data_IF_890472746593
#
_entry.id   IF_890472746593
#
_cell.length_a   1.000
_cell.length_b   1.000
_cell.length_c   1.000
_cell.angle_alpha   90.00
_cell.angle_beta   90.00
_cell.angle_gamma   90.00
#
_symmetry.space_group_name_H-M   'P 1'
#
loop_
_entity.id
_entity.type
_entity.pdbx_description
1 polymer ?
#
# COMPACT_ATOMS: atom_id res chain seq x y z
N UNK A 1 -13.47 -7.64 18.87
CA UNK A 1 -12.94 -6.47 19.29
C UNK A 1 -11.85 -6.50 20.48
N UNK A 2 -10.63 -6.52 20.27
CA UNK A 2 -9.93 -7.02 21.31
C UNK A 2 -9.39 -5.49 22.20
N UNK A 3 -8.92 -4.65 20.70
CA UNK A 3 -8.13 -2.99 21.29
C UNK A 3 -9.10 -2.06 21.41
N UNK A 4 -8.95 -0.97 22.32
CA UNK A 4 -9.80 0.35 22.46
C UNK A 4 -10.06 0.81 21.18
N UNK A 5 -11.65 1.47 21.12
CA UNK A 5 -11.26 2.52 19.79
C UNK A 5 -12.29 3.25 20.22
N UNK A 6 -11.79 4.87 19.64
CA UNK A 6 -12.08 6.40 19.92
C UNK A 6 -13.14 5.97 18.20
N UNK A 7 -14.25 7.10 19.13
CA UNK A 7 -15.42 7.40 17.97
C UNK A 7 -14.83 7.85 17.19
N UNK A 8 -15.05 7.86 15.77
CA UNK A 8 -14.56 8.58 14.96
C UNK A 8 -15.62 9.20 13.78
N UNK A 9 -15.18 9.88 12.83
CA UNK A 9 -15.98 10.82 12.04
C UNK A 9 -15.12 11.26 10.61
N UNK A 10 -16.42 11.78 9.62
CA UNK A 10 -15.67 11.85 8.43
C UNK A 10 -15.20 13.12 8.48
N UNK A 11 -13.73 13.51 7.82
CA UNK A 11 -13.14 15.01 8.10
C UNK A 11 -13.55 15.84 6.88
N UNK A 12 -13.64 17.55 6.83
CA UNK A 12 -13.69 17.69 5.67
C UNK A 12 -13.09 18.54 5.65
N UNK A 13 -13.26 19.81 4.49
CA UNK A 13 -12.47 21.30 4.28
C UNK A 13 -10.78 20.96 5.06
N UNK A 14 -10.38 21.62 5.74
CA UNK A 14 -9.15 21.45 6.11
C UNK A 14 -8.42 20.54 6.69
N UNK A 15 -9.42 19.78 7.63
CA UNK A 15 -8.74 18.47 8.04
C UNK A 15 -8.68 17.60 6.76
N UNK A 16 -9.15 17.90 5.50
CA UNK A 16 -9.18 16.74 4.47
C UNK A 16 -8.50 17.22 2.69
N UNK A 17 -7.61 18.42 3.33
CA UNK A 17 -7.39 19.01 1.83
C UNK A 17 -7.16 18.38 1.03
N UNK A 18 -6.69 17.11 0.96
CA UNK A 18 -6.43 16.08 -0.52
C UNK A 18 -7.07 14.79 -0.90
N UNK A 19 -8.67 15.05 -0.07
CA UNK A 19 -9.78 13.66 0.01
C UNK A 19 -9.22 12.22 -0.04
N UNK A 20 -8.04 12.89 0.78
CA UNK A 20 -7.32 11.40 0.90
C UNK A 20 -8.00 10.51 2.04
N UNK A 21 -8.48 11.34 3.65
CA UNK A 21 -9.47 10.79 4.23
C UNK A 21 -10.72 10.10 4.31
N UNK A 22 -11.02 8.81 4.18
CA UNK A 22 -12.38 8.78 4.22
C UNK A 22 -13.24 8.98 5.73
N UNK A 23 -12.41 8.38 7.09
CA UNK A 23 -12.81 8.36 8.07
C UNK A 23 -11.88 8.32 9.01
N UNK A 24 -11.88 9.42 10.23
CA UNK A 24 -10.64 9.04 10.94
C UNK A 24 -11.06 8.86 12.22
N UNK A 25 -10.20 7.86 13.07
CA UNK A 25 -10.70 7.38 14.14
C UNK A 25 -9.15 6.96 14.86
N UNK A 26 -9.06 6.72 15.79
CA UNK A 26 -8.01 5.96 16.73
C UNK A 26 -8.13 4.34 17.28
N UNK A 27 -7.72 3.85 16.79
CA UNK A 27 -7.62 2.17 17.81
C UNK A 27 -5.76 1.77 17.62
N UNK A 28 -6.31 1.72 19.08
CA UNK A 28 -4.28 2.45 19.86
C UNK A 28 -4.33 0.38 20.11
N UNK A 29 -3.06 -0.13 19.31
CA UNK A 29 -2.83 -1.16 19.44
C UNK A 29 -2.39 -1.85 20.90
N UNK A 30 -1.55 -2.99 21.03
CA UNK A 30 -0.65 -3.34 21.95
C UNK A 30 0.68 -2.60 22.21
N UNK A 31 0.60 -2.08 23.79
CA UNK A 31 1.54 -1.47 24.71
C UNK A 31 3.01 -0.99 23.89
N UNK A 32 3.24 -2.77 23.58
CA UNK A 32 4.65 -2.72 22.77
C UNK A 32 4.88 -3.63 21.73
N UNK A 33 5.55 -3.74 20.84
CA UNK A 33 5.59 -4.10 19.19
C UNK A 33 6.32 -3.59 18.56
N UNK A 34 6.80 -4.48 17.54
CA UNK A 34 8.09 -3.48 16.62
C UNK A 34 7.04 -2.44 15.66
N UNK A 35 5.95 -2.34 15.60
CA UNK A 35 5.42 -0.88 15.65
C UNK A 35 4.76 0.63 16.38
N UNK A 36 5.41 -0.57 17.81
CA UNK A 36 4.79 0.92 19.12
C UNK A 36 5.49 2.38 18.66
N UNK A 37 4.25 2.77 18.77
CA UNK A 37 4.26 4.48 18.76
C UNK A 37 4.03 4.75 16.88
N UNK A 38 3.96 3.73 15.92
CA UNK A 38 4.02 4.43 14.91
C UNK A 38 2.63 4.28 14.19
N UNK A 39 2.26 5.18 13.67
CA UNK A 39 1.06 5.33 13.34
C UNK A 39 0.56 4.78 11.53
N UNK A 40 -0.83 4.09 11.56
CA UNK A 40 -0.91 4.09 10.31
C UNK A 40 -2.76 4.57 10.09
N UNK A 41 -2.26 3.96 8.47
CA UNK A 41 -4.15 4.21 8.25
C UNK A 41 -4.22 2.84 6.82
N UNK A 42 -5.13 2.65 6.99
CA UNK A 42 -5.97 1.43 6.17
C UNK A 42 -6.62 1.98 5.07
N UNK A 43 -6.34 1.16 3.85
CA UNK A 43 -6.70 1.35 2.33
C UNK A 43 -8.26 1.06 2.94
N UNK A 44 -9.81 1.79 2.09
CA UNK A 44 -10.90 1.78 3.13
C UNK A 44 -11.67 0.37 2.61
N UNK A 45 -10.96 -0.13 1.53
CA UNK A 45 -11.33 -1.73 0.93
C UNK A 45 -10.81 -2.55 2.53
N UNK A 46 -10.24 -2.38 3.20
CA UNK A 46 -9.80 -3.69 4.04
C UNK A 46 -10.44 -3.06 5.48
N UNK A 47 -11.35 -3.94 6.05
CA UNK A 47 -12.05 -4.03 7.28
C UNK A 47 -11.43 -3.45 8.17
N UNK A 48 -11.59 -2.89 9.33
CA UNK A 48 -11.49 -2.43 10.34
C UNK A 48 -13.00 -1.94 11.56
N UNK A 49 -13.44 -3.42 12.75
CA UNK A 49 -14.28 -3.69 13.10
C UNK A 49 -15.15 -2.63 13.79
N UNK A 50 -16.19 -2.17 13.29
CA UNK A 50 -17.12 -0.65 13.75
C UNK A 50 -16.40 0.54 13.29
N UNK A 51 -15.75 0.71 12.27
CA UNK A 51 -15.47 1.68 11.92
C UNK A 51 -16.17 2.01 10.24
N UNK A 52 -16.76 2.98 10.02
CA UNK A 52 -17.48 2.95 8.50
C UNK A 52 -16.43 2.50 7.48
N UNK A 53 -16.84 2.11 6.14
CA UNK A 53 -16.14 2.02 4.61
C UNK A 53 -16.82 1.94 3.92
N UNK A 54 -16.37 1.96 2.70
CA UNK A 54 -17.13 2.06 1.15
C UNK A 54 -16.34 2.18 0.40
N UNK A 55 -15.02 2.03 0.13
CA UNK A 55 -14.50 1.04 -1.09
C UNK A 55 -14.01 1.98 -2.35
N UNK A 56 -14.16 3.22 -1.64
CA UNK A 56 -14.58 4.50 -2.94
C UNK A 56 -15.58 4.25 -3.57
N UNK A 57 -16.84 4.31 -3.28
CA UNK A 57 -18.21 3.52 -3.89
C UNK A 57 -19.03 4.02 -3.05
N UNK A 58 -19.78 4.90 -3.40
CA UNK A 58 -21.29 5.87 -3.03
C UNK A 58 -22.25 4.21 -2.39
N UNK A 59 -22.23 3.30 -3.48
CA UNK A 59 -23.18 2.27 -3.59
C UNK A 59 -22.89 1.47 -2.16
N UNK A 60 -21.49 1.28 -1.10
CA UNK A 60 -21.27 0.73 0.05
C UNK A 60 -21.03 1.53 1.49
N UNK A 61 -22.04 3.24 1.04
CA UNK A 61 -21.81 4.44 2.07
C UNK A 61 -22.99 3.65 3.12
N UNK A 62 -21.98 3.78 4.37
CA UNK A 62 -22.69 3.30 5.32
C UNK A 62 -22.63 1.63 5.75
N UNK A 63 -21.74 1.03 5.26
CA UNK A 63 -21.77 -0.30 5.71
C UNK A 63 -20.27 -0.01 6.39
N UNK A 64 -20.18 -0.91 7.43
CA UNK A 64 -19.70 -0.98 9.04
C UNK A 64 -19.48 -2.25 9.48
N UNK A 65 -18.06 -2.92 8.93
CA UNK A 65 -18.04 -4.10 9.14
C UNK A 65 -17.38 -4.48 10.61
N UNK A 66 -18.25 -5.88 10.64
CA UNK A 66 -17.93 -6.53 12.19
C UNK A 66 -16.81 -6.89 12.95
N UNK A 67 -16.29 -7.13 12.09
CA UNK A 67 -15.13 -8.05 12.15
C UNK A 67 -13.85 -6.86 11.77
N UNK A 68 -12.32 -6.95 12.15
CA UNK A 68 -11.11 -6.60 11.57
C UNK A 68 -10.88 -7.40 10.74
N UNK A 69 -9.96 -6.76 9.60
CA UNK A 69 -8.92 -8.17 8.72
C UNK A 69 -7.76 -8.61 9.02
N UNK A 70 -7.25 -9.53 8.93
CA UNK A 70 -6.06 -9.87 9.41
C UNK A 70 -5.23 -9.07 9.76
N UNK A 71 -5.21 -8.47 8.60
CA UNK A 71 -3.70 -7.31 8.55
C UNK A 71 -4.02 -6.38 9.59
N UNK A 72 -5.27 -6.10 9.82
CA UNK A 72 -5.71 -4.86 11.12
C UNK A 72 -5.21 -5.15 12.07
N UNK A 73 -5.63 -6.83 12.23
CA UNK A 73 -5.05 -7.09 13.96
C UNK A 73 -3.75 -7.27 13.96
N UNK A 74 -3.05 -8.03 13.09
CA UNK A 74 -1.65 -8.03 13.21
C UNK A 74 -0.73 -6.79 13.36
N UNK A 75 -1.33 -5.66 12.87
CA UNK A 75 -0.66 -4.17 13.10
C UNK A 75 -0.83 -3.72 14.65
N UNK A 76 -2.20 -3.90 14.48
CA UNK A 76 -2.15 -3.63 16.25
C UNK A 76 -1.83 -4.96 16.99
N UNK A 77 -1.59 -5.93 16.97
CA UNK A 77 -1.26 -6.49 18.03
C UNK A 77 0.89 -5.97 17.58
N UNK A 78 0.97 -5.92 16.76
CA UNK A 78 2.57 -5.47 16.68
C UNK A 78 2.36 -3.49 17.30
N UNK A 79 1.64 -3.28 17.55
CA UNK A 79 1.11 -2.34 18.36
C UNK A 79 1.52 -0.61 18.28
N UNK A 80 1.29 -1.34 16.35
CA UNK A 80 0.46 0.39 15.64
C UNK A 80 -0.58 0.94 15.95
N UNK A 81 -0.83 2.59 16.28
CA UNK A 81 -1.85 2.98 16.16
C UNK A 81 -2.52 3.09 14.89
N UNK A 82 -3.95 2.43 14.71
CA UNK A 82 -4.57 2.56 13.67
C UNK A 82 -5.56 4.11 13.69
N UNK A 83 -5.16 5.02 12.35
CA UNK A 83 -5.94 6.33 12.73
C UNK A 83 -6.89 6.56 11.69
N UNK A 84 -7.80 5.76 11.43
CA UNK A 84 -8.44 5.29 10.75
C UNK A 84 -8.52 4.83 8.87
N UNK A 85 -8.94 5.27 8.15
CA UNK A 85 -9.40 4.62 6.71
C UNK A 85 -9.05 5.41 5.92
N UNK A 86 -8.14 5.39 4.84
CA UNK A 86 -7.93 6.23 3.91
C UNK A 86 -8.79 6.09 2.14
N UNK A 87 -9.08 6.78 1.61
CA UNK A 87 -9.63 7.09 0.41
C UNK A 87 -8.92 6.18 -1.02
N UNK A 88 -10.04 5.67 -1.10
CA UNK A 88 -9.67 4.59 -2.66
C UNK A 88 -10.62 4.41 -3.43
N UNK A 89 -9.79 4.36 -4.70
CA UNK A 89 -11.21 4.50 -5.86
C UNK A 89 -11.96 3.41 -5.94
N UNK A 90 -13.11 3.59 -6.81
CA UNK A 90 -14.56 3.28 -6.52
C UNK A 90 -14.47 1.58 -7.04
N UNK A 91 -14.82 0.79 -6.12
CA UNK A 91 -14.31 -0.43 -6.42
C UNK A 91 -12.92 -0.91 -6.36
N UNK A 92 -12.16 0.30 -6.05
CA UNK A 92 -10.44 -0.20 -6.10
C UNK A 92 -10.14 -0.47 -8.07
N UNK A 93 -11.24 0.12 -9.15
CA UNK A 93 -10.59 0.13 -10.15
C UNK A 93 -10.61 1.27 -10.90
N UNK A 94 -9.47 1.20 -11.00
CA UNK A 94 -8.77 2.58 -11.77
C UNK A 94 -7.29 2.80 -11.28
N UNK A 95 -6.22 3.18 -11.91
CA UNK A 95 -5.26 3.52 -11.66
C UNK A 95 -4.62 4.62 -11.42
N UNK A 96 -5.76 5.88 -11.78
CA UNK A 96 -5.52 7.15 -11.33
C UNK A 96 -6.11 7.17 -10.15
N UNK A 97 -6.42 8.19 -9.32
CA UNK A 97 -7.25 8.78 -8.48
C UNK A 97 -8.38 9.54 -8.41
N UNK A 98 -9.34 9.55 -9.49
CA UNK A 98 -10.27 10.33 -10.07
C UNK A 98 -11.62 9.91 -9.57
N UNK A 99 -11.55 8.28 -9.67
CA UNK A 99 -13.06 7.65 -9.36
C UNK A 99 -14.12 7.58 -8.01
N UNK A 100 -13.05 8.08 -7.08
CA UNK A 100 -13.63 7.88 -6.12
C UNK A 100 -14.37 8.59 -5.70
N UNK A 101 -15.79 8.12 -4.45
CA UNK A 101 -16.27 9.20 -4.32
C UNK A 101 -16.28 9.78 -2.47
N UNK A 102 -16.68 11.13 -2.49
CA UNK A 102 -16.93 12.07 -3.07
C UNK A 102 -16.37 12.85 -4.47
N UNK A 103 -15.16 12.85 -4.31
CA UNK A 103 -14.07 13.68 -4.67
C UNK A 103 -12.73 13.21 -5.13
N UNK A 104 -12.19 13.39 -6.05
CA UNK A 104 -10.73 13.01 -6.20
C UNK A 104 -9.64 12.97 -5.21
N UNK A 105 -8.77 12.10 -5.25
CA UNK A 105 -7.93 12.64 -4.21
C UNK A 105 -6.42 13.11 -5.31
N UNK A 106 -6.68 14.39 -4.63
CA UNK A 106 -4.71 15.28 -5.16
C UNK A 106 -3.73 14.83 -4.38
N UNK A 107 -2.68 14.80 -5.52
CA UNK A 107 -1.23 14.51 -5.18
C UNK A 107 -0.45 15.45 -4.43
N UNK A 108 -0.09 15.03 -3.21
CA UNK A 108 0.71 15.86 -2.45
C UNK A 108 1.98 16.72 -3.18
N UNK A 109 2.12 16.17 -4.20
CA UNK A 109 3.44 17.04 -4.40
C UNK A 109 2.92 17.99 -5.59
N UNK A 110 1.48 18.27 -5.94
CA UNK A 110 0.92 18.75 -6.29
C UNK A 110 -0.64 18.70 -6.61
N UNK A 111 -1.14 19.52 -5.93
CA UNK A 111 -2.52 19.74 -5.77
C UNK A 111 -3.10 19.94 -6.94
N UNK A 112 -4.26 19.15 -7.67
CA UNK A 112 -5.14 19.46 -8.86
C UNK A 112 -4.32 18.16 -9.79
N UNK A 113 -3.17 17.28 -9.77
CA UNK A 113 -2.86 16.50 -10.25
C UNK A 113 -2.98 15.09 -9.34
N UNK A 114 -3.02 14.11 -10.27
CA UNK A 114 -3.69 12.39 -10.06
C UNK A 114 -2.47 11.91 -8.91
N UNK A 115 -3.15 11.66 -7.25
CA UNK A 115 -1.87 10.84 -6.81
C UNK A 115 -2.15 9.37 -7.17
N UNK A 116 -2.26 8.80 -7.96
CA UNK A 116 -2.39 7.27 -8.93
C UNK A 116 -3.17 6.89 -7.88
N UNK A 117 -3.60 5.08 -8.87
CA UNK A 117 -4.40 4.70 -7.26
C UNK A 117 -4.45 2.36 -7.73
N UNK A 118 -5.17 2.34 -7.23
CA UNK A 118 -6.29 2.62 -6.36
C UNK A 118 -6.26 2.84 -4.73
N UNK A 119 -5.22 2.81 -4.12
CA UNK A 119 -4.77 2.90 -3.08
C UNK A 119 -4.23 4.55 -2.96
N UNK A 120 -5.08 5.81 -3.43
CA UNK A 120 -4.78 6.94 -3.65
C UNK A 120 -4.78 7.80 -2.76
N UNK A 121 -5.72 7.49 -1.89
CA UNK A 121 -6.13 7.96 0.17
C UNK A 121 -4.05 7.88 0.70
N UNK A 122 -3.88 6.28 0.34
CA UNK A 122 -3.10 5.85 1.36
C UNK A 122 -1.56 6.30 1.45
N UNK A 123 -1.43 6.60 -0.36
CA UNK A 123 -0.10 7.46 -0.60
C UNK A 123 -0.16 8.85 -0.32
N UNK A 124 -1.31 9.20 -0.72
CA UNK A 124 -1.06 10.90 -0.11
C UNK A 124 -1.29 11.05 1.02
N UNK A 125 -1.61 10.37 2.40
CA UNK A 125 -1.34 10.45 3.36
C UNK A 125 -0.42 10.35 4.01
N UNK A 126 0.73 9.44 3.56
CA UNK A 126 2.32 8.71 3.60
C UNK A 126 2.74 10.06 3.28
N UNK A 127 2.77 10.44 2.61
CA UNK A 127 3.69 11.44 1.59
C UNK A 127 3.48 12.94 2.18
N UNK A 128 2.02 13.02 2.75
CA UNK A 128 2.12 14.32 3.27
C UNK A 128 2.22 14.74 4.91
N UNK A 129 2.86 13.38 4.80
CA UNK A 129 3.00 13.41 6.67
C UNK A 129 2.17 12.84 7.69
N UNK A 130 0.79 13.08 7.19
CA UNK A 130 -0.47 12.48 8.33
C UNK A 130 -0.28 11.14 8.75
N UNK A 131 0.26 10.38 8.38
CA UNK A 131 0.46 8.82 8.66
C UNK A 131 2.20 8.64 8.41
N UNK A 132 2.23 7.39 9.40
CA UNK A 132 3.75 6.85 9.25
C UNK A 132 3.63 6.07 8.23
N UNK A 133 2.88 5.06 8.10
CA UNK A 133 2.66 3.97 7.04
C UNK A 133 1.06 3.90 7.38
N UNK A 134 0.89 3.32 6.06
CA UNK A 134 -0.54 2.73 5.31
C UNK A 134 -0.27 1.34 4.83
N UNK A 135 -1.38 0.57 4.67
CA UNK A 135 -1.60 -0.62 3.79
C UNK A 135 -2.41 -0.14 2.64
N UNK A 136 -2.05 -0.73 1.47
CA UNK A 136 -2.58 -0.64 0.32
C UNK A 136 -3.53 -1.96 -0.09
N UNK A 137 -3.48 -1.97 -1.38
CA UNK A 137 -4.13 -2.96 -1.95
C UNK A 137 -4.07 -3.12 -4.03
N UNK A 138 -2.76 -4.28 -4.16
CA UNK A 138 -2.69 -4.26 -5.41
C UNK A 138 -3.00 -5.41 -6.21
N UNK A 139 -4.00 -5.30 -7.18
CA UNK A 139 -4.53 -6.06 -8.25
C UNK A 139 -3.54 -5.70 -9.56
N UNK A 140 -3.73 -4.73 -10.26
CA UNK A 140 -3.03 -4.36 -11.27
C UNK A 140 -1.87 -3.07 -11.25
N UNK A 141 -1.27 -3.03 -9.70
CA UNK A 141 -0.47 -1.96 -9.62
C UNK A 141 -1.07 -1.06 -8.35
N UNK A 142 -1.92 -1.29 -8.11
CA UNK A 142 -2.67 -0.28 -6.87
C UNK A 142 -2.06 0.23 -6.11
N UNK A 143 -0.71 -0.81 -5.41
CA UNK A 143 -0.08 0.39 -4.45
C UNK A 143 1.25 0.54 -4.99
N UNK A 144 1.75 -0.02 -5.98
CA UNK A 144 3.07 0.44 -6.70
C UNK A 144 2.39 1.85 -7.47
N UNK A 145 1.55 2.09 -8.28
CA UNK A 145 1.47 3.13 -8.84
C UNK A 145 1.54 4.07 -8.12
N UNK A 146 0.03 4.45 -7.27
CA UNK A 146 0.10 5.89 -5.89
C UNK A 146 1.53 6.33 -5.08
N UNK A 147 1.96 5.01 -5.18
CA UNK A 147 3.29 4.57 -4.80
C UNK A 147 4.31 5.65 -5.32
N UNK A 148 4.75 5.31 -6.59
CA UNK A 148 5.73 5.68 -7.70
C UNK A 148 5.29 7.18 -7.73
N UNK A 149 3.53 7.81 -7.65
CA UNK A 149 3.52 9.03 -8.10
C UNK A 149 3.67 10.20 -6.89
N UNK A 150 3.42 9.67 -5.90
CA UNK A 150 3.60 10.14 -4.62
C UNK A 150 5.30 10.31 -4.00
N UNK A 151 5.67 9.27 -4.39
CA UNK A 151 7.20 9.49 -3.98
C UNK A 151 7.68 8.72 -2.95
N UNK A 152 7.02 7.52 -2.93
CA UNK A 152 6.85 6.62 -1.73
C UNK A 152 7.42 5.55 -2.35
N UNK A 153 7.78 4.25 -1.39
CA UNK A 153 8.00 2.74 -1.69
C UNK A 153 7.00 2.01 -1.49
N UNK A 154 6.30 1.79 -2.49
CA UNK A 154 5.06 0.94 -2.42
C UNK A 154 5.12 -0.74 -2.24
N UNK A 155 4.79 -1.97 -1.88
CA UNK A 155 5.45 -2.99 -1.92
C UNK A 155 4.12 -3.86 -2.51
N UNK A 156 4.23 -4.92 -3.63
CA UNK A 156 3.20 -5.79 -4.18
C UNK A 156 3.80 -6.98 -3.26
N UNK A 157 3.23 -7.80 -2.41
CA UNK A 157 4.32 -8.99 -2.05
C UNK A 157 4.32 -10.66 -2.86
N UNK A 158 4.83 -11.33 -2.91
CA UNK A 158 4.05 -12.46 -3.22
C UNK A 158 2.99 -12.51 -3.01
N UNK A 159 2.00 -13.35 -4.36
CA UNK A 159 0.88 -13.89 -3.93
C UNK A 159 0.86 -14.81 -2.66
N UNK A 160 -0.68 -14.72 -1.81
CA UNK A 160 -0.41 -15.70 -0.73
C UNK A 160 0.33 -15.56 0.45
N UNK A 161 1.54 -14.46 0.19
CA UNK A 161 2.24 -13.93 1.56
C UNK A 161 1.52 -13.42 2.75
N UNK A 162 1.24 -12.56 2.05
CA UNK A 162 -0.10 -11.49 3.22
C UNK A 162 -1.62 -12.09 2.85
N UNK A 163 -2.20 -12.44 3.90
CA UNK A 163 -3.64 -13.02 4.15
C UNK A 163 -4.77 -11.72 3.32
N UNK A 164 -5.58 -12.05 2.46
CA UNK A 164 -6.47 -11.10 2.26
C UNK A 164 -7.90 -10.95 2.75
N UNK A 165 -7.57 -12.03 4.04
CA UNK A 165 -8.81 -11.77 4.78
C UNK A 165 -9.13 -10.97 5.23
N UNK A 166 -10.55 -10.29 5.15
CA UNK A 166 -11.55 -9.44 5.55
C UNK A 166 -11.07 -7.91 4.75
N UNK A 167 -10.51 -7.92 3.51
CA UNK A 167 -10.51 -7.32 2.32
C UNK A 167 -11.73 -7.44 1.34
N UNK A 168 -12.05 -6.72 0.57
CA UNK A 168 -12.60 -6.55 -0.48
C UNK A 168 -12.40 -7.06 -1.23
N UNK A 169 -12.77 -7.86 -2.16
CA UNK A 169 -12.03 -8.79 -3.14
C UNK A 169 -12.65 -8.23 -4.62
N UNK A 170 -11.12 -8.38 -5.12
CA UNK A 170 -11.68 -8.06 -6.22
C UNK A 170 -11.82 -9.56 -7.70
N UNK A 171 -10.47 -9.95 -7.61
CA UNK A 171 -10.05 -11.19 -7.91
C UNK A 171 -9.47 -12.14 -7.26
N UNK A 172 -9.65 -13.15 -6.84
CA UNK A 172 -8.58 -14.03 -5.74
C UNK A 172 -7.37 -14.46 -6.38
N UNK A 173 -7.23 -14.70 -7.82
CA UNK A 173 -5.87 -15.08 -8.22
C UNK A 173 -5.44 -14.09 -7.97
N UNK A 174 -5.42 -12.91 -8.65
CA UNK A 174 -4.49 -11.25 -8.22
C UNK A 174 -4.65 -10.37 -7.10
N UNK A 175 -5.54 -10.90 -6.23
CA UNK A 175 -5.66 -9.71 -5.03
C UNK A 175 -4.39 -9.94 -4.39
N UNK A 176 -3.90 -9.23 -3.87
CA UNK A 176 -2.73 -8.58 -3.00
C UNK A 176 -2.82 -7.88 -2.16
N UNK A 177 -2.53 -6.99 -0.84
CA UNK A 177 -2.34 -6.44 -0.40
C UNK A 177 -1.00 -6.48 0.88
N UNK A 178 -0.24 -4.77 0.30
CA UNK A 178 1.30 -4.77 1.03
C UNK A 178 1.42 -3.50 1.60
N UNK A 179 2.40 -2.90 1.89
CA UNK A 179 2.88 -1.80 2.92
C UNK A 179 3.35 -0.49 1.89
N UNK A 180 2.26 0.79 2.39
CA UNK A 180 3.46 1.66 1.62
C UNK A 180 3.70 2.36 2.49
N UNK A 181 5.37 3.33 2.49
CA UNK A 181 5.81 3.56 3.12
C UNK A 181 6.85 4.76 2.98
N UNK A 182 7.05 5.53 3.82
CA UNK A 182 8.38 6.35 3.34
C UNK A 182 9.91 5.87 3.39
N UNK A 183 10.17 4.56 3.42
CA UNK A 183 11.87 3.90 3.32
C UNK A 183 11.12 2.57 2.87
N UNK A 184 12.64 2.12 2.41
CA UNK A 184 12.35 0.66 2.50
C UNK A 184 12.41 -0.63 3.27
N UNK A 185 13.06 0.23 4.51
CA UNK A 185 13.46 -0.45 6.44
C UNK A 185 11.86 -0.51 6.68
N UNK A 186 10.77 0.77 6.62
CA UNK A 186 9.61 0.54 6.90
C UNK A 186 8.74 -0.34 6.09
N UNK A 187 8.54 -1.01 4.75
CA UNK A 187 8.28 -1.36 4.05
C UNK A 187 9.05 -3.03 4.44
N UNK A 188 9.87 -3.16 5.13
CA UNK A 188 10.20 -4.75 5.54
C UNK A 188 9.78 -5.13 6.54
N UNK A 189 9.52 -3.97 7.61
CA UNK A 189 9.17 -4.33 8.80
C UNK A 189 7.78 -4.12 9.05
N UNK A 190 7.26 -3.96 8.17
CA UNK A 190 5.78 -3.80 8.26
C UNK A 190 5.63 -5.65 7.30
N UNK A 191 6.03 -5.50 6.50
CA UNK A 191 5.95 -6.99 5.88
C UNK A 191 6.15 -7.68 7.00
N UNK A 192 7.14 -8.04 7.67
CA UNK A 192 7.73 -8.99 8.91
C UNK A 192 6.33 -8.86 9.79
N UNK A 193 5.64 -7.72 9.87
CA UNK A 193 4.28 -7.82 11.04
C UNK A 193 3.14 -8.55 10.10
N UNK A 194 2.74 -8.49 8.91
CA UNK A 194 1.56 -8.45 8.02
C UNK A 194 1.53 -10.36 7.72
N UNK A 195 2.67 -10.25 7.10
CA UNK A 195 2.73 -11.92 6.31
C UNK A 195 2.64 -13.05 7.37
N UNK A 196 2.27 -14.04 6.73
CA UNK A 196 2.46 -15.23 7.20
C UNK A 196 0.43 -16.08 6.50
N UNK A 197 0.81 -17.39 6.83
CA UNK A 197 -0.75 -17.93 7.07
C UNK A 197 -1.71 -17.46 8.05
N UNK A 198 -3.08 -17.81 7.61
CA UNK A 198 -3.94 -16.98 8.53
C UNK A 198 -5.34 -18.08 8.81
N UNK A 199 -5.10 -19.24 8.21
CA UNK A 199 -5.90 -20.38 8.12
C UNK A 199 -7.07 -20.06 7.20
N UNK A 200 -7.19 -19.01 6.77
CA UNK A 200 -8.94 -18.52 6.52
C UNK A 200 -8.68 -18.22 5.21
N UNK A 201 -7.38 -17.62 4.50
CA UNK A 201 -7.36 -17.46 3.08
C UNK A 201 -7.09 -18.65 1.87
N UNK A 202 -7.95 -18.75 1.22
CA UNK A 202 -7.89 -19.69 -0.16
C UNK A 202 -6.32 -19.32 -0.76
N UNK A 203 -6.01 -18.16 -0.84
CA UNK A 203 -5.18 -17.67 -1.64
C UNK A 203 -3.41 -18.11 -0.51
N UNK A 204 -3.55 -18.47 0.31
CA UNK A 204 -2.07 -18.62 0.91
C UNK A 204 -1.56 -20.38 0.61
N UNK A 205 -0.89 -20.34 0.18
CA UNK A 205 -0.27 -21.81 -0.49
C UNK A 205 1.33 -22.07 0.46
N UNK A 206 0.92 -22.07 2.28
CA UNK A 206 1.45 -22.63 3.04
C UNK A 206 2.53 -21.35 2.83
N UNK A 207 2.36 -19.92 2.86
CA UNK A 207 3.79 -19.36 2.73
C UNK A 207 5.47 -19.26 3.64
N UNK A 208 5.69 -19.01 3.33
CA UNK A 208 7.53 -18.79 4.22
C UNK A 208 7.29 -17.36 4.38
N UNK A 209 7.69 -17.31 5.64
CA UNK A 209 7.57 -16.25 6.07
C UNK A 209 9.62 -15.94 6.48
N UNK A 210 10.09 -14.47 6.61
CA UNK A 210 11.39 -14.12 6.78
C UNK A 210 11.67 -12.91 7.71
N UNK A 211 12.89 -12.80 8.26
CA UNK A 211 12.99 -11.41 8.94
C UNK A 211 13.92 -10.39 8.26
N UNK A 212 12.33 -10.41 6.92
CA UNK A 212 12.93 -9.50 6.09
C UNK A 212 13.91 -8.24 5.89
N UNK A 213 13.70 -7.19 7.38
CA UNK A 213 14.66 -6.53 8.09
C UNK A 213 16.21 -6.52 7.95
N UNK A 214 16.57 -8.23 7.92
CA UNK A 214 17.71 -8.49 8.09
C UNK A 214 18.57 -8.78 6.65
N UNK A 215 17.47 -8.77 5.57
CA UNK A 215 18.18 -8.61 3.87
C UNK A 215 18.68 -6.99 3.91
N UNK A 216 18.36 -6.32 4.84
CA UNK A 216 18.56 -4.78 4.51
C UNK A 216 20.00 -4.95 4.65
N UNK A 217 20.80 -4.09 4.02
CA UNK A 217 21.77 -3.47 4.25
C UNK A 217 23.38 -4.06 3.63
N UNK A 218 22.62 -5.63 3.24
CA UNK A 218 23.65 -6.28 2.41
C UNK A 218 24.32 -5.98 0.78
N UNK A 219 23.99 -4.71 0.55
CA UNK A 219 24.00 -4.18 -1.09
C UNK A 219 23.88 -4.80 -1.96
N UNK A 220 24.45 -4.75 -3.26
CA UNK A 220 23.83 -5.17 -4.31
C UNK A 220 25.25 -5.83 -5.24
N UNK A 221 26.15 -5.80 -4.57
CA UNK A 221 27.42 -6.19 -5.37
C UNK A 221 27.21 -7.67 -5.44
N UNK A 222 27.60 -8.37 -6.95
CA UNK A 222 27.72 -9.49 -7.49
C UNK A 222 25.80 -9.92 -7.66
N UNK A 223 25.05 -9.29 -7.86
CA UNK A 223 23.81 -9.43 -7.66
C UNK A 223 23.54 -9.70 -9.56
N UNK A 224 22.87 -10.40 -10.18
CA UNK A 224 22.46 -9.79 -11.19
C UNK A 224 21.04 -9.20 -11.63
N UNK A 225 20.94 -8.85 -12.26
CA UNK A 225 19.65 -7.17 -12.66
C UNK A 225 19.17 -7.49 -14.27
N UNK A 226 18.37 -7.98 -14.38
CA UNK A 226 17.64 -7.76 -15.90
C UNK A 226 16.36 -6.39 -15.96
N UNK A 227 17.09 -6.11 -17.17
CA UNK A 227 16.29 -5.00 -17.44
C UNK A 227 15.25 -5.63 -18.49
N UNK A 228 13.96 -5.55 -18.68
CA UNK A 228 13.02 -6.21 -19.14
C UNK A 228 12.87 -4.76 -20.81
N UNK A 229 13.32 -5.49 -21.66
CA UNK A 229 13.45 -3.84 -23.03
C UNK A 229 11.93 -3.64 -23.24
N UNK A 230 10.45 -4.58 -22.72
CA UNK A 230 8.91 -4.41 -23.41
C UNK A 230 8.84 -2.79 -22.17
N UNK A 231 9.36 -3.12 -21.17
CA UNK A 231 8.89 -1.96 -20.12
C UNK A 231 9.72 -0.57 -20.48
N UNK A 232 10.67 -0.34 -21.51
CA UNK A 232 10.58 0.65 -22.03
C UNK A 232 10.35 1.05 -23.76
N UNK A 233 9.56 0.33 -24.33
CA UNK A 233 9.37 0.07 -25.36
C UNK A 233 8.15 0.99 -25.52
N UNK A 234 6.79 1.25 -24.24
CA UNK A 234 5.57 1.33 -24.39
C UNK A 234 5.29 2.95 -25.22
N UNK A 235 4.53 2.69 -26.10
CA UNK A 235 4.32 4.22 -27.39
C UNK A 235 3.93 5.35 -26.53
N UNK A 236 3.95 5.24 -25.39
CA UNK A 236 3.33 6.53 -24.40
C UNK A 236 4.41 6.67 -23.08
N UNK A 237 5.79 6.53 -23.13
CA UNK A 237 6.45 6.05 -22.10
C UNK A 237 7.35 7.75 -22.46
N UNK A 238 7.13 8.87 -21.07
CA UNK A 238 7.88 10.05 -21.14
C UNK A 238 9.48 9.71 -20.97
N UNK A 239 10.02 9.55 -21.79
CA UNK A 239 11.56 9.94 -22.24
C UNK A 239 12.04 10.45 -20.95
N UNK A 240 11.76 11.58 -20.11
CA UNK A 240 12.03 12.07 -18.77
C UNK A 240 12.26 11.01 -17.82
N UNK A 241 11.19 10.19 -17.58
CA UNK A 241 11.04 8.82 -16.41
C UNK A 241 11.87 7.80 -17.11
N UNK A 242 12.37 7.63 -18.47
CA UNK A 242 12.96 6.17 -18.85
C UNK A 242 14.09 6.33 -18.36
N UNK A 243 14.84 7.69 -18.44
CA UNK A 243 16.04 8.27 -18.22
C UNK A 243 16.41 8.51 -16.67
N UNK A 244 15.52 8.51 -15.78
CA UNK A 244 15.30 8.47 -14.46
C UNK A 244 15.62 7.10 -13.62
N UNK A 245 14.41 6.16 -14.58
CA UNK A 245 14.90 4.64 -14.17
C UNK A 245 16.29 4.05 -14.79
N UNK A 246 16.89 4.67 -15.93
CA UNK A 246 17.91 4.07 -16.36
C UNK A 246 19.23 4.59 -15.57
N UNK A 247 19.29 6.10 -15.01
CA UNK A 247 19.76 6.47 -14.00
C UNK A 247 20.23 5.68 -13.08
N UNK A 248 18.68 5.39 -11.92
CA UNK A 248 19.16 4.39 -10.84
C UNK A 248 19.53 2.75 -11.25
N UNK A 249 19.37 2.38 -13.13
CA UNK A 249 20.44 1.46 -12.95
C UNK A 249 21.35 1.18 -12.83
N UNK A 250 21.86 2.02 -13.86
CA UNK A 250 23.41 2.35 -13.80
C UNK A 250 24.40 2.40 -12.38
N UNK A 251 23.43 3.07 -11.46
CA UNK A 251 24.24 3.28 -9.83
C UNK A 251 24.50 1.93 -9.48
N UNK A 252 23.17 1.08 -9.57
CA UNK A 252 23.62 -0.33 -8.95
C UNK A 252 24.60 -1.06 -9.91
N UNK A 253 24.71 -0.54 -11.10
CA UNK A 253 26.01 -1.50 -12.10
C UNK A 253 27.32 -0.68 -10.76
N UNK A 254 27.49 0.79 -10.87
CA UNK A 254 28.67 1.44 -10.89
C UNK A 254 28.66 0.28 -8.85
N UNK A 255 27.81 -0.13 -8.04
CA UNK A 255 27.69 -0.33 -7.13
C UNK A 255 27.95 -2.25 -6.68
N UNK A 256 28.13 -2.26 -8.06
CA UNK A 256 29.14 -3.79 -8.36
C UNK A 256 27.85 -4.93 -8.81
N UNK A 257 26.53 -4.69 -9.12
CA UNK A 257 25.49 -5.35 -9.78
C UNK A 257 26.32 -5.61 -10.97
N UNK A 258 25.52 -6.82 -11.69
CA UNK A 258 25.89 -7.08 -13.21
C UNK A 258 24.99 -6.70 -13.98
N UNK A 259 24.13 -5.85 -15.04
CA UNK A 259 23.47 -5.47 -15.51
C UNK A 259 23.21 -6.15 -16.91
N UNK A 260 22.14 -6.80 -17.28
CA UNK A 260 21.57 -7.03 -19.07
C UNK A 260 19.62 -6.50 -19.31
N UNK A 261 20.15 -6.27 -19.87
CA UNK A 261 19.03 -6.50 -20.87
C UNK A 261 18.04 -7.54 -21.36
N UNK A 262 17.12 -8.23 -21.21
CA UNK A 262 15.95 -9.09 -21.51
C UNK A 262 14.76 -8.98 -22.15
N UNK A 263 15.01 -9.85 -23.22
CA UNK A 263 13.49 -9.42 -23.32
C UNK A 263 12.06 -10.82 -23.08
N UNK A 264 11.33 -10.31 -22.80
CA UNK A 264 10.09 -11.50 -22.53
C UNK A 264 8.79 -11.35 -23.23
N UNK A 265 8.70 -11.36 -24.41
CA UNK A 265 7.67 -11.68 -25.02
C UNK A 265 6.41 -11.85 -24.74
N UNK A 266 4.98 -11.19 -24.43
CA UNK A 266 4.05 -12.25 -24.58
C UNK A 266 3.54 -12.22 -22.40
N UNK A 267 4.41 -11.50 -21.93
CA UNK A 267 4.19 -11.37 -20.40
C UNK A 267 3.67 -9.81 -19.96
#
# INVERSE_FOLDING_TARGET
MHYPRAAGYRPEGDENPLNAWYYKTEVTGAATGKLAGRTVVLKDNIALAGVPMMNGASTLEGFVPLYDATVATRLLDAGATILGKATCEHFCLSGGSHTSDPAPVHNPLRRGYSAGGSSSGSAALVASGEVDLAMGGDQGGSARIPAAWCGLYGLKPTHGLVPYTGIMPIEATFDHTGPMTRSVKDNALVLEVIAGADGLDPRQYAPKVEAYTEALGKGVRGLKIGIMAEGFQLPNLDARVAEKVRAAVARLQELGATVGEISVPGA
#
